data_IF_064520502774
#
_entry.id   IF_064520502774
#
_cell.length_a   1.000
_cell.length_b   1.000
_cell.length_c   1.000
_cell.angle_alpha   90.00
_cell.angle_beta   90.00
_cell.angle_gamma   90.00
#
_symmetry.space_group_name_H-M   'P 1'
#
loop_
_entity.id
_entity.type
_entity.pdbx_description
1 polymer ?
#
# COMPACT_ATOMS: atom_id res chain seq x y z
N UNK A 1 2.83 -3.95 22.49
CA UNK A 1 3.47 -5.50 22.60
C UNK A 1 4.46 -5.14 23.07
N UNK A 2 5.46 -4.46 22.22
CA UNK A 2 7.29 -4.70 22.32
C UNK A 2 7.78 -4.48 24.06
N UNK A 3 6.63 -3.64 24.58
CA UNK A 3 6.91 -3.06 26.02
C UNK A 3 6.56 -4.36 27.03
N UNK A 4 5.22 -4.85 26.36
CA UNK A 4 4.90 -5.70 27.59
C UNK A 4 5.55 -7.08 27.24
N UNK A 5 6.39 -7.55 25.88
CA UNK A 5 7.07 -8.84 25.91
C UNK A 5 8.65 -8.52 26.21
N UNK A 6 8.83 -7.38 26.67
CA UNK A 6 9.84 -6.95 27.05
C UNK A 6 9.96 -7.43 28.76
N UNK A 7 8.61 -6.82 29.93
CA UNK A 7 8.86 -7.32 30.96
C UNK A 7 8.16 -8.87 31.19
N UNK A 8 7.74 -9.52 30.09
CA UNK A 8 7.28 -11.22 30.05
C UNK A 8 9.00 -11.46 30.07
N UNK A 9 10.14 -11.54 29.46
CA UNK A 9 11.03 -11.44 29.02
C UNK A 9 10.80 -12.65 27.70
N UNK A 10 9.96 -12.09 27.02
CA UNK A 10 9.51 -12.94 25.91
C UNK A 10 10.75 -12.68 24.40
N UNK A 11 11.00 -13.53 23.95
CA UNK A 11 11.65 -13.11 22.29
C UNK A 11 10.24 -12.70 21.41
N UNK A 12 9.87 -11.54 21.47
CA UNK A 12 8.96 -11.34 20.16
C UNK A 12 9.77 -10.00 19.58
N UNK A 13 9.42 -10.15 18.13
CA UNK A 13 9.77 -8.72 17.76
C UNK A 13 8.97 -7.95 16.69
N UNK A 14 8.46 -6.89 17.15
CA UNK A 14 7.39 -6.71 17.14
C UNK A 14 7.61 -5.45 15.41
N UNK A 15 7.04 -5.52 14.13
CA UNK A 15 7.32 -5.05 12.92
C UNK A 15 6.43 -3.88 12.56
N UNK A 16 6.39 -3.22 12.03
CA UNK A 16 5.52 -1.96 11.68
C UNK A 16 5.86 -2.31 10.04
N UNK A 17 5.01 -2.39 9.78
CA UNK A 17 4.61 -2.52 8.12
C UNK A 17 4.26 -1.06 7.57
N UNK A 18 3.85 0.38 8.15
CA UNK A 18 3.61 1.28 7.20
C UNK A 18 2.71 1.22 6.29
N UNK A 19 2.05 0.09 6.35
CA UNK A 19 1.03 -0.32 4.80
C UNK A 19 -0.06 -0.95 5.74
N UNK A 20 -0.51 -1.84 4.75
CA UNK A 20 -1.82 -3.10 4.98
C UNK A 20 -1.83 -3.35 3.71
N UNK A 21 -3.18 -5.04 4.06
CA UNK A 21 -4.04 -5.23 3.09
C UNK A 21 -2.65 -6.41 2.91
N UNK A 22 -2.69 -6.59 1.19
CA UNK A 22 -1.46 -7.25 0.45
C UNK A 22 0.24 -7.80 0.86
N UNK A 23 0.43 -6.11 1.18
CA UNK A 23 1.98 -6.05 1.57
C UNK A 23 2.02 -6.59 2.74
N UNK A 24 0.91 -6.84 3.73
CA UNK A 24 1.56 -7.26 5.55
C UNK A 24 1.40 -8.78 4.88
N UNK A 25 0.54 -9.26 3.98
CA UNK A 25 0.51 -10.56 3.22
C UNK A 25 1.28 -11.12 2.99
N UNK A 26 2.07 -10.67 2.09
CA UNK A 26 3.10 -11.19 1.10
C UNK A 26 4.15 -11.45 2.09
N UNK A 27 4.56 -9.79 3.57
CA UNK A 27 5.71 -9.87 4.32
C UNK A 27 5.94 -11.05 4.74
N UNK A 28 4.32 -11.24 5.59
CA UNK A 28 3.48 -12.71 6.23
C UNK A 28 4.20 -13.69 5.79
N UNK A 29 3.92 -13.95 4.67
CA UNK A 29 4.13 -15.44 3.92
C UNK A 29 5.90 -15.45 3.96
N UNK A 30 6.33 -14.46 3.18
CA UNK A 30 8.05 -14.33 2.76
C UNK A 30 8.58 -14.29 4.40
N UNK A 31 8.05 -13.89 5.39
CA UNK A 31 8.47 -14.37 6.99
C UNK A 31 8.88 -16.19 7.13
N UNK A 32 7.42 -16.54 6.92
CA UNK A 32 7.13 -18.01 6.98
C UNK A 32 8.19 -18.79 6.28
N UNK A 33 8.30 -18.32 5.20
CA UNK A 33 9.22 -19.18 3.96
C UNK A 33 10.78 -18.86 4.87
N UNK A 34 11.28 -17.71 5.03
CA UNK A 34 12.54 -17.33 5.81
C UNK A 34 12.90 -18.46 7.19
N UNK A 35 11.55 -18.69 7.93
CA UNK A 35 11.65 -19.25 9.07
C UNK A 35 11.70 -21.07 8.57
N UNK A 36 10.67 -21.30 7.42
CA UNK A 36 10.78 -22.44 7.46
C UNK A 36 12.42 -23.15 6.62
N UNK A 37 12.93 -22.06 6.06
CA UNK A 37 14.86 -22.29 5.51
C UNK A 37 15.51 -22.16 7.05
N UNK A 38 14.82 -21.83 8.56
CA UNK A 38 15.98 -22.01 9.24
C UNK A 38 16.52 -20.51 9.78
N UNK A 39 16.27 -19.88 8.72
CA UNK A 39 16.82 -18.38 9.38
C UNK A 39 16.89 -17.72 10.71
N UNK A 40 17.79 -16.99 11.52
CA UNK A 40 17.46 -16.95 12.65
C UNK A 40 16.82 -15.32 12.14
N UNK A 41 15.91 -15.39 13.28
CA UNK A 41 15.03 -13.93 13.73
C UNK A 41 15.74 -12.89 13.17
N UNK A 42 17.46 -12.44 13.61
CA UNK A 42 17.78 -10.76 13.20
C UNK A 42 18.26 -11.02 11.81
N UNK A 43 18.75 -11.87 11.32
CA UNK A 43 18.55 -12.11 9.95
C UNK A 43 17.32 -11.73 8.98
N UNK A 44 16.22 -12.40 9.54
CA UNK A 44 15.11 -12.26 8.78
C UNK A 44 14.64 -10.59 9.25
N UNK A 45 14.78 -10.29 10.22
CA UNK A 45 14.61 -8.89 10.11
C UNK A 45 15.10 -8.09 9.21
N UNK A 46 16.67 -8.34 9.04
CA UNK A 46 17.72 -7.48 8.00
C UNK A 46 17.30 -7.66 6.74
N UNK A 47 16.55 -9.00 6.19
CA UNK A 47 16.14 -8.88 4.53
C UNK A 47 14.68 -7.93 4.54
N UNK A 48 13.87 -8.00 5.63
CA UNK A 48 12.62 -8.03 5.47
C UNK A 48 12.42 -6.48 5.52
N UNK A 49 13.47 -5.66 6.55
CA UNK A 49 13.31 -4.03 6.62
C UNK A 49 13.51 -3.20 5.18
N UNK A 50 14.55 -3.34 4.74
CA UNK A 50 14.60 -2.37 3.49
C UNK A 50 13.01 -3.00 2.65
N UNK A 51 13.10 -3.84 2.47
CA UNK A 51 11.50 -4.23 1.36
C UNK A 51 10.70 -3.18 2.19
N UNK A 52 10.32 -3.95 3.48
CA UNK A 52 9.12 -2.71 4.09
C UNK A 52 9.28 -1.07 3.87
N UNK A 53 10.79 -0.68 3.99
CA UNK A 53 11.03 0.86 4.37
C UNK A 53 11.06 1.51 2.38
N UNK A 54 10.75 0.83 1.25
CA UNK A 54 11.01 0.86 0.03
C UNK A 54 9.53 1.02 -0.35
N UNK A 55 8.60 0.27 0.30
CA UNK A 55 7.20 0.17 0.05
C UNK A 55 6.60 1.26 0.25
N UNK A 56 6.07 1.56 -0.51
CA UNK A 56 4.75 2.79 -1.02
C UNK A 56 3.03 2.03 -1.46
N UNK A 57 2.46 2.50 -0.98
CA UNK A 57 0.94 2.60 -0.72
C UNK A 57 0.52 3.69 -1.55
N UNK A 58 -0.26 3.90 -2.41
CA UNK A 58 -0.99 4.67 -3.20
C UNK A 58 -2.41 4.71 -2.98
N UNK A 59 -3.13 5.73 -2.86
CA UNK A 59 -4.76 5.63 -2.88
C UNK A 59 -5.31 6.28 -3.08
N UNK A 60 -6.15 5.71 -4.01
CA UNK A 60 -6.82 6.25 -4.93
C UNK A 60 -8.65 6.50 -4.65
N UNK A 61 -9.46 7.41 -3.82
CA UNK A 61 -10.46 7.36 -3.23
C UNK A 61 -11.82 8.03 -3.65
N UNK A 62 -13.07 7.48 -4.16
CA UNK A 62 -13.71 8.43 -4.55
C UNK A 62 -14.41 9.39 -3.49
N UNK A 63 -14.97 8.78 -2.11
CA UNK A 63 -15.29 10.01 -1.37
C UNK A 63 -14.25 10.20 -0.07
N UNK A 64 -13.40 10.71 -0.61
CA UNK A 64 -12.69 11.64 0.80
C UNK A 64 -13.31 12.02 2.25
N UNK A 65 -14.82 12.20 1.84
CA UNK A 65 -15.29 12.77 3.18
C UNK A 65 -15.62 11.17 4.36
N UNK A 66 -15.59 9.94 3.23
CA UNK A 66 -15.97 8.96 4.27
C UNK A 66 -14.75 8.40 4.92
N UNK A 67 -13.43 8.63 4.11
CA UNK A 67 -12.38 8.18 4.67
C UNK A 67 -11.73 9.63 5.84
N UNK A 68 -12.21 10.59 5.57
CA UNK A 68 -11.73 11.86 6.77
C UNK A 68 -12.58 11.58 8.09
N UNK A 69 -14.08 10.67 7.98
CA UNK A 69 -14.59 9.96 9.12
C UNK A 69 -13.85 9.09 9.92
N UNK A 70 -13.51 8.28 9.08
CA UNK A 70 -12.26 7.27 9.20
C UNK A 70 -11.17 7.38 10.24
N UNK A 71 -10.45 8.83 10.40
CA UNK A 71 -10.18 9.10 11.38
C UNK A 71 -8.36 8.81 10.94
N UNK A 72 -8.49 8.39 9.79
CA UNK A 72 -7.13 8.25 9.06
C UNK A 72 -6.10 9.05 8.44
N UNK A 73 -6.19 9.95 8.27
CA UNK A 73 -5.89 10.79 7.66
C UNK A 73 -4.83 12.12 8.04
N UNK A 74 -3.96 12.75 8.03
CA UNK A 74 -3.46 13.41 8.18
C UNK A 74 -4.11 14.65 8.64
N UNK A 75 -3.99 15.69 9.01
CA UNK A 75 -4.27 16.88 9.40
C UNK A 75 -4.22 18.02 7.73
N UNK A 76 -3.40 17.33 7.51
CA UNK A 76 -3.46 18.13 5.65
C UNK A 76 -4.16 17.56 4.64
N UNK A 77 -4.41 16.06 4.65
CA UNK A 77 -5.09 15.51 3.83
C UNK A 77 -6.65 15.42 4.04
N UNK A 78 -7.01 15.70 5.65
CA UNK A 78 -8.54 16.34 5.95
C UNK A 78 -8.82 17.45 5.65
N UNK A 79 -7.82 18.31 5.52
CA UNK A 79 -8.23 19.31 5.12
C UNK A 79 -9.08 19.75 3.65
N UNK A 80 -8.63 18.75 2.87
CA UNK A 80 -8.76 18.35 1.53
C UNK A 80 -10.67 17.93 0.73
N UNK A 81 -10.74 17.17 1.91
CA UNK A 81 -12.25 17.03 2.16
C UNK A 81 -13.11 17.79 2.18
N UNK A 82 -13.94 17.87 1.52
CA UNK A 82 -14.65 18.87 0.92
C UNK A 82 -14.76 19.93 -0.53
N UNK A 83 -13.48 19.78 -0.43
CA UNK A 83 -13.10 20.99 -1.82
C UNK A 83 -13.57 20.43 -3.11
N UNK A 84 -14.06 21.13 -3.89
CA UNK A 84 -15.38 20.78 -5.37
C UNK A 84 -14.10 20.17 -6.09
N UNK A 85 -14.03 19.23 -7.09
CA UNK A 85 -13.49 18.88 -8.20
C UNK A 85 -11.84 19.07 -7.76
N UNK A 86 -11.30 18.44 -6.65
CA UNK A 86 -9.92 18.03 -6.13
C UNK A 86 -10.22 16.46 -5.80
N UNK A 87 -9.39 15.94 -6.67
CA UNK A 87 -9.00 14.60 -6.92
C UNK A 87 -7.89 14.19 -6.26
N UNK A 88 -7.42 14.03 -4.80
CA UNK A 88 -6.18 13.37 -4.28
C UNK A 88 -5.54 12.20 -4.47
N UNK A 89 -4.23 12.49 -4.80
CA UNK A 89 -3.65 10.86 -4.54
C UNK A 89 -2.55 10.84 -3.43
N UNK A 90 -3.60 10.25 -2.62
CA UNK A 90 -3.29 9.68 -1.19
C UNK A 90 -1.60 8.69 -1.23
N UNK A 91 -0.75 8.03 -0.04
CA UNK A 91 -0.33 7.74 -0.13
C UNK A 91 -0.30 7.58 1.51
N UNK A 92 0.29 6.41 1.84
CA UNK A 92 1.03 5.76 3.25
C UNK A 92 2.45 4.83 2.86
N UNK A 93 3.35 4.77 3.99
CA UNK A 93 4.93 4.39 3.66
C UNK A 93 5.34 4.78 5.51
N UNK A 94 6.31 4.27 5.10
CA UNK A 94 7.30 5.05 6.20
C UNK A 94 7.28 6.16 6.94
N UNK A 95 7.71 7.12 5.74
CA UNK A 95 7.57 8.36 5.99
C UNK A 95 6.51 9.15 6.47
N UNK A 96 5.62 8.58 6.30
CA UNK A 96 3.93 9.00 6.54
C UNK A 96 3.98 8.76 8.18
N UNK A 97 4.82 7.68 8.47
CA UNK A 97 4.28 6.64 9.52
C UNK A 97 3.19 5.93 9.86
N UNK A 98 2.96 5.38 8.65
CA UNK A 98 1.81 4.66 8.44
C UNK A 98 0.36 5.31 8.59
N UNK A 99 0.61 6.77 7.90
CA UNK A 99 -0.75 7.22 8.51
C UNK A 99 -0.69 8.08 6.58
N UNK A 100 -2.04 7.44 6.36
CA UNK A 100 -2.58 8.22 4.92
C UNK A 100 -2.82 10.31 4.83
N UNK A 101 -1.52 10.42 3.96
CA UNK A 101 -1.34 11.41 3.60
C UNK A 101 -1.46 12.19 2.22
N UNK A 102 -1.07 12.97 1.75
CA UNK A 102 -1.41 13.77 0.43
C UNK A 102 -0.24 13.52 -0.01
N UNK A 103 -0.23 12.87 -1.21
CA UNK A 103 1.11 12.93 -2.11
C UNK A 103 1.03 13.46 -3.46
N UNK A 104 -0.15 13.87 -3.89
CA UNK A 104 -0.77 14.87 -5.00
C UNK A 104 -2.15 15.42 -4.65
N UNK A 105 -2.50 16.54 -5.64
CA UNK A 105 -3.67 17.24 -5.98
C UNK A 105 -4.26 17.07 -7.08
N UNK A 106 -5.14 16.55 -7.89
CA UNK A 106 -5.19 17.07 -9.17
C UNK A 106 -6.46 17.44 -9.41
N UNK A 107 -6.98 18.33 -10.79
CA UNK A 107 -8.43 18.30 -10.82
C UNK A 107 -9.14 17.27 -11.32
N UNK A 108 -9.16 16.41 -12.31
CA UNK A 108 -9.27 15.52 -12.82
C UNK A 108 -9.18 13.85 -12.67
N UNK A 109 -10.15 12.69 -12.31
CA UNK A 109 -9.84 11.65 -12.22
C UNK A 109 -8.81 11.16 -13.35
N UNK A 110 -9.13 11.14 -14.25
CA UNK A 110 -8.32 10.89 -15.44
C UNK A 110 -6.68 11.05 -14.54
N UNK A 111 -6.64 12.48 -14.39
CA UNK A 111 -5.22 13.16 -14.08
C UNK A 111 -4.61 12.12 -13.03
N UNK A 112 -5.68 11.75 -12.27
CA UNK A 112 -5.21 11.12 -10.48
C UNK A 112 -4.85 9.83 -11.10
N UNK A 113 -5.13 8.71 -12.01
CA UNK A 113 -4.93 7.80 -12.35
C UNK A 113 -3.72 7.95 -13.45
N UNK A 114 -3.82 8.31 -14.10
CA UNK A 114 -2.69 8.95 -15.30
C UNK A 114 -0.89 9.32 -13.91
N UNK A 115 -1.74 10.24 -13.23
CA UNK A 115 -0.33 10.41 -11.87
C UNK A 115 -0.13 9.26 -10.95
N UNK A 116 -0.85 8.43 -10.97
CA UNK A 116 -0.88 6.76 -10.08
C UNK A 116 -0.10 6.03 -10.76
N UNK A 117 -0.09 5.79 -11.89
CA UNK A 117 0.22 4.97 -12.72
C UNK A 117 1.73 5.40 -13.09
N UNK A 118 2.34 6.50 -13.26
CA UNK A 118 3.37 7.01 -13.91
C UNK A 118 3.79 6.86 -12.40
N UNK A 119 3.10 7.47 -11.57
CA UNK A 119 4.44 7.54 -10.27
C UNK A 119 4.38 5.62 -9.90
N UNK A 120 4.03 4.74 -9.70
CA UNK A 120 4.03 3.70 -9.80
C UNK A 120 5.07 3.09 -10.59
N UNK A 121 5.50 3.32 -11.82
CA UNK A 121 6.30 2.82 -12.92
C UNK A 121 7.42 3.22 -12.88
N UNK A 122 7.80 4.83 -12.32
CA UNK A 122 8.81 5.54 -11.72
C UNK A 122 9.80 5.33 -10.42
N UNK A 123 8.82 4.48 -9.81
CA UNK A 123 9.78 4.04 -8.30
C UNK A 123 9.65 2.37 -8.40
N UNK A 124 9.69 1.49 -9.54
CA UNK A 124 9.83 0.35 -9.18
C UNK A 124 10.59 0.06 -10.59
N UNK A 125 11.38 -1.64 -9.86
CA UNK A 125 12.15 -2.16 -10.84
C UNK A 125 10.88 -2.96 -11.47
N UNK A 126 10.61 -2.71 -13.04
CA UNK A 126 9.62 -3.12 -14.26
C UNK A 126 9.37 -4.76 -13.93
N UNK A 127 10.77 -5.47 -14.19
CA UNK A 127 10.63 -6.69 -14.55
C UNK A 127 10.77 -7.23 -12.91
N UNK A 128 11.13 -6.55 -11.86
CA UNK A 128 11.39 -7.57 -10.42
C UNK A 128 10.27 -7.21 -9.42
N UNK A 129 9.58 -6.36 -9.83
CA UNK A 129 8.40 -5.82 -8.57
C UNK A 129 6.90 -6.60 -9.13
N UNK A 130 6.73 -6.81 -7.85
CA UNK A 130 5.17 -7.03 -7.59
C UNK A 130 4.08 -5.84 -7.53
N UNK A 131 3.26 -5.81 -8.51
CA UNK A 131 2.61 -4.86 -8.15
C UNK A 131 0.82 -4.89 -7.65
N UNK A 132 0.19 -4.89 -7.22
CA UNK A 132 -0.88 -5.11 -6.28
C UNK A 132 -2.16 -4.28 -6.10
N UNK A 133 -3.21 -4.44 -6.97
CA UNK A 133 -4.09 -3.26 -7.42
C UNK A 133 -5.43 -4.01 -6.38
N UNK A 134 -5.41 -2.93 -5.32
CA UNK A 134 -6.18 -3.40 -4.37
C UNK A 134 -8.00 -3.02 -4.86
N UNK A 135 -8.78 -3.57 -4.47
CA UNK A 135 -9.99 -2.66 -4.53
C UNK A 135 -11.58 -2.86 -4.03
N UNK A 136 -12.10 -2.17 -3.86
CA UNK A 136 -13.72 -2.33 -2.85
C UNK A 136 -14.53 -2.24 -4.01
N UNK A 137 -15.11 -3.27 -4.21
CA UNK A 137 -16.67 -3.35 -5.45
C UNK A 137 -16.05 -2.05 -6.55
N UNK A 138 -14.99 -2.76 -7.01
CA UNK A 138 -14.79 -1.44 -8.27
C UNK A 138 -13.92 -2.11 -9.36
N UNK A 139 -14.11 -3.86 -9.97
CA UNK A 139 -13.08 -4.48 -10.61
C UNK A 139 -12.83 -4.07 -11.99
N UNK A 140 -13.96 -2.95 -12.35
CA UNK A 140 -13.55 -2.44 -13.86
C UNK A 140 -12.51 -1.58 -13.97
N UNK A 141 -12.13 -0.85 -12.67
CA UNK A 141 -11.10 0.18 -12.61
C UNK A 141 -9.84 -0.40 -11.89
N UNK A 142 -9.98 -1.44 -11.39
CA UNK A 142 -8.61 -2.44 -11.29
C UNK A 142 -8.02 -3.10 -12.55
N UNK A 143 -9.08 -3.69 -13.21
CA UNK A 143 -8.60 -3.93 -14.56
C UNK A 143 -7.98 -3.15 -15.61
N UNK A 144 -8.54 -1.72 -15.69
CA UNK A 144 -8.40 -0.80 -16.08
C UNK A 144 -6.68 -0.57 -15.62
N UNK A 145 -6.33 -0.32 -14.63
CA UNK A 145 -5.24 -0.31 -14.16
C UNK A 145 -3.91 -0.83 -14.61
N UNK A 146 -4.60 -2.34 -14.32
CA UNK A 146 -3.99 -3.75 -15.13
C UNK A 146 -3.27 -3.50 -15.99
N UNK A 147 -3.97 -3.28 -17.37
CA UNK A 147 -4.02 -2.97 -18.68
C UNK A 147 -3.31 -1.46 -18.88
N UNK A 148 -3.29 -0.73 -18.02
CA UNK A 148 -2.41 0.22 -17.97
C UNK A 148 -0.81 0.01 -17.88
N UNK A 149 -0.71 -0.59 -16.84
CA UNK A 149 0.56 -1.32 -15.95
C UNK A 149 1.35 -2.48 -17.53
N UNK A 150 0.29 -2.94 -17.71
CA UNK A 150 0.70 -3.85 -19.10
C UNK A 150 1.40 -2.85 -20.23
N UNK A 151 0.56 -1.84 -20.37
CA UNK A 151 1.20 -1.31 -21.93
C UNK A 151 1.97 -0.56 -21.25
N UNK A 152 2.54 -0.03 -20.15
CA UNK A 152 3.61 0.25 -19.88
C UNK A 152 4.85 -0.86 -19.38
N UNK A 153 4.63 -1.67 -19.77
CA UNK A 153 6.17 -2.82 -19.91
C UNK A 153 5.91 -3.96 -18.51
N UNK A 154 5.17 -3.77 -17.81
CA UNK A 154 5.25 -4.41 -16.58
C UNK A 154 4.87 -5.82 -17.07
N UNK A 155 5.31 -7.46 -16.70
CA UNK A 155 4.68 -8.51 -17.13
C UNK A 155 3.78 -8.60 -16.25
N UNK A 156 2.63 -9.59 -16.68
CA UNK A 156 1.30 -9.50 -16.66
C UNK A 156 1.67 -10.53 -15.42
N UNK A 157 2.20 -11.13 -15.19
CA UNK A 157 2.21 -12.08 -13.99
C UNK A 157 2.87 -11.52 -12.57
N UNK A 158 3.24 -10.40 -13.01
CA UNK A 158 3.86 -9.38 -11.60
C UNK A 158 2.59 -8.39 -11.12
N UNK A 159 1.37 -8.47 -12.27
CA UNK A 159 -0.16 -8.01 -11.61
C UNK A 159 -0.90 -8.38 -10.97
N UNK A 160 -1.20 -7.92 -9.68
CA UNK A 160 -2.31 -8.67 -8.84
C UNK A 160 -3.47 -8.03 -8.85
N UNK A 161 -4.90 -8.43 -8.86
CA UNK A 161 -5.77 -7.85 -8.19
C UNK A 161 -6.55 -8.55 -7.51
N UNK A 162 -6.74 -8.00 -6.29
CA UNK A 162 -7.57 -8.18 -5.13
C UNK A 162 -8.82 -7.27 -4.23
N UNK A 163 -9.34 -8.58 -3.91
CA UNK A 163 -10.34 -7.36 -2.80
C UNK A 163 -9.58 -6.46 -1.43
N UNK A 164 -10.22 -5.27 -0.99
CA UNK A 164 -9.52 -4.92 0.12
C UNK A 164 -10.65 -5.76 1.28
N UNK A 165 -10.09 -5.93 2.25
CA UNK A 165 -10.73 -6.65 3.88
C UNK A 165 -11.40 -5.60 4.14
N UNK A 166 -12.77 -6.15 4.41
CA UNK A 166 -13.67 -5.59 4.40
C UNK A 166 -13.30 -4.41 6.08
N UNK A 167 -12.79 -4.48 7.03
CA UNK A 167 -12.20 -4.14 7.80
C UNK A 167 -11.83 -2.67 7.42
N UNK A 168 -11.13 -2.81 6.25
CA UNK A 168 -10.06 -1.59 5.74
C UNK A 168 -11.45 -0.84 4.95
N UNK A 169 -11.96 -1.86 4.07
CA UNK A 169 -13.24 -0.71 3.60
C UNK A 169 -14.42 -0.19 3.93
N UNK A 170 -14.19 -0.31 6.10
CA UNK A 170 -15.03 0.21 6.46
C UNK A 170 -14.46 1.66 6.68
N UNK A 171 -13.28 1.78 6.77
CA UNK A 171 -13.17 3.22 6.76
C UNK A 171 -12.56 3.89 5.48
N UNK A 172 -12.48 3.34 3.84
CA UNK A 172 -11.69 3.20 3.28
C UNK A 172 -12.98 4.04 1.91
N UNK A 173 -13.93 3.04 2.40
CA UNK A 173 -15.20 3.38 1.42
C UNK A 173 -14.82 2.54 0.03
N UNK A 174 -15.31 3.12 -1.13
CA UNK A 174 -14.88 3.04 -2.60
C UNK A 174 -13.31 3.00 -2.93
N UNK A 175 -12.51 2.37 -2.79
CA UNK A 175 -11.21 2.88 -2.83
C UNK A 175 -10.27 2.14 -4.13
N UNK A 176 -9.53 1.97 -4.34
CA UNK A 176 -8.67 1.85 -5.28
C UNK A 176 -7.04 2.08 -4.35
N UNK A 177 -6.25 0.84 -3.95
CA UNK A 177 -5.45 1.37 -3.61
C UNK A 177 -3.99 0.24 -4.10
N UNK A 178 -2.99 0.80 -4.13
CA UNK A 178 -1.79 0.43 -5.19
C UNK A 178 -0.68 -0.18 -4.04
N UNK A 179 -0.20 -1.23 -4.22
CA UNK A 179 1.11 -1.47 -3.03
C UNK A 179 2.25 -1.96 -4.37
N UNK A 180 3.19 -0.82 -3.89
CA UNK A 180 4.34 -1.14 -4.59
C UNK A 180 5.65 -0.81 -4.17
N UNK A 181 6.66 -1.41 -3.66
CA UNK A 181 7.27 -2.90 -4.14
C UNK A 181 7.25 -3.81 -3.69
N UNK A 182 7.28 -5.17 -3.67
CA UNK A 182 8.27 -6.24 -3.26
C UNK A 182 8.85 -6.89 -4.11
N UNK A 183 10.34 -6.75 -3.85
CA UNK A 183 11.24 -7.43 -4.43
C UNK A 183 11.08 -8.68 -4.38
N UNK A 184 11.16 -9.01 -5.68
CA UNK A 184 10.96 -11.10 -6.05
C UNK A 184 12.45 -10.96 -5.03
N UNK A 185 12.39 -12.76 -4.89
CA UNK A 185 13.21 -13.26 -3.84
C UNK A 185 14.89 -13.84 -4.89
#
# INVERSE_FOLDING_TARGET
MQSIARELEMNVHVIDMYSTCELEKHVAIWIKQLVDANKPSEEILEIIRPAIYESNSLILVKDLQHLKRGGRLTPMAAALAGLLKIYPILHLNKNTEGRIDVLNKVRTEKRADTYAIDKVIDDIDIEHTNIYIIHSDFLEGANHFKKCFIEKGVPEENIHINYISSVIAVHTGLCLLYTSPSPRD
#
